data_IF_626195718247
#
_entry.id   IF_626195718247
#
_cell.length_a   1.000
_cell.length_b   1.000
_cell.length_c   1.000
_cell.angle_alpha   90.00
_cell.angle_beta   90.00
_cell.angle_gamma   90.00
#
_symmetry.space_group_name_H-M   'P 1'
#
loop_
_entity.id
_entity.type
_entity.pdbx_description
1 polymer ?
#
# COMPACT_ATOMS: atom_id res chain seq x y z
N UNK A 1 11.53 -4.65 -9.50
CA UNK A 1 11.20 -3.05 -9.31
C UNK A 1 10.29 -2.93 -10.65
N UNK A 2 9.17 -2.50 -9.56
CA UNK A 2 8.23 -1.67 -10.41
C UNK A 2 8.10 0.20 -10.48
N UNK A 3 8.23 0.67 -11.64
CA UNK A 3 8.25 1.87 -12.03
C UNK A 3 7.31 2.64 -12.32
N UNK A 4 6.25 3.72 -12.43
CA UNK A 4 5.67 4.40 -12.52
C UNK A 4 5.58 5.71 -12.83
N UNK A 5 4.77 6.39 -13.93
CA UNK A 5 4.69 7.74 -14.03
C UNK A 5 3.34 8.11 -13.62
N UNK A 6 2.88 8.79 -12.90
CA UNK A 6 1.50 9.65 -13.03
C UNK A 6 1.47 11.16 -12.83
N UNK A 7 0.37 11.19 -14.04
CA UNK A 7 0.00 12.20 -14.00
C UNK A 7 -1.04 12.68 -13.39
N UNK A 8 -1.56 13.62 -12.22
CA UNK A 8 -2.29 13.97 -11.84
C UNK A 8 -3.20 14.78 -12.30
N UNK A 9 -4.45 14.95 -12.28
CA UNK A 9 -5.81 15.40 -13.30
C UNK A 9 -5.26 17.37 -12.98
N UNK A 10 -5.28 17.45 -11.91
CA UNK A 10 -5.15 19.15 -12.01
C UNK A 10 -3.84 19.49 -11.80
N UNK A 11 -2.63 18.43 -11.64
CA UNK A 11 -1.40 19.00 -11.61
C UNK A 11 -0.56 18.60 -13.01
N UNK A 12 0.04 20.00 -13.14
CA UNK A 12 1.35 19.98 -14.33
C UNK A 12 2.27 19.73 -13.89
N UNK A 13 2.38 18.74 -13.06
CA UNK A 13 3.54 17.97 -11.94
C UNK A 13 3.70 16.95 -12.42
N UNK A 14 4.69 16.19 -13.11
CA UNK A 14 4.86 14.57 -12.87
C UNK A 14 5.25 14.15 -12.03
N UNK A 15 5.06 12.85 -11.63
CA UNK A 15 5.43 11.94 -10.15
C UNK A 15 5.75 11.01 -10.54
N UNK A 16 6.91 10.72 -10.05
CA UNK A 16 7.96 10.00 -10.45
C UNK A 16 7.52 8.46 -8.92
N UNK A 17 7.03 7.62 -9.34
CA UNK A 17 6.21 6.06 -8.38
C UNK A 17 7.14 4.96 -8.70
N UNK A 18 8.37 4.81 -7.37
CA UNK A 18 9.38 3.46 -7.07
C UNK A 18 8.83 2.88 -6.31
N UNK A 19 8.45 1.04 -6.29
CA UNK A 19 8.04 0.01 -5.85
C UNK A 19 9.19 -1.06 -6.26
N UNK A 20 9.38 -1.44 -5.08
CA UNK A 20 10.52 -2.73 -4.33
C UNK A 20 9.49 -3.33 -3.90
N UNK A 21 9.75 -4.87 -4.12
CA UNK A 21 9.09 -5.98 -3.15
C UNK A 21 10.50 -7.21 -3.22
N UNK A 22 11.23 -6.67 -1.91
CA UNK A 22 12.18 -7.85 -1.21
C UNK A 22 11.79 -9.21 -0.55
N UNK A 23 11.76 -10.20 -0.87
CA UNK A 23 11.51 -11.30 -0.09
C UNK A 23 12.76 -11.25 0.66
N UNK A 24 11.22 -11.39 1.75
CA UNK A 24 12.19 -11.96 3.20
C UNK A 24 12.20 -13.43 3.68
N UNK A 25 11.05 -14.11 2.73
CA UNK A 25 10.98 -15.15 3.32
C UNK A 25 9.42 -15.46 2.29
N UNK A 26 9.85 -17.41 1.96
CA UNK A 26 8.71 -17.73 0.98
C UNK A 26 7.02 -16.80 1.07
N UNK A 27 6.50 -16.60 2.02
CA UNK A 27 5.24 -15.56 2.07
C UNK A 27 5.27 -14.38 2.49
N UNK A 28 7.05 -13.96 2.96
CA UNK A 28 6.95 -12.54 3.49
C UNK A 28 7.68 -11.56 3.01
N UNK A 29 7.06 -10.53 2.61
CA UNK A 29 7.80 -9.57 1.49
C UNK A 29 7.46 -7.82 2.06
N UNK A 30 9.19 -7.50 2.16
CA UNK A 30 9.32 -5.72 2.30
C UNK A 30 8.83 -5.43 1.27
N UNK A 31 8.03 -4.56 1.26
CA UNK A 31 7.60 -3.58 0.31
C UNK A 31 8.57 -2.41 0.68
N UNK A 32 9.06 -1.69 -0.29
CA UNK A 32 9.51 -0.31 -0.20
C UNK A 32 9.05 0.71 -1.36
N UNK A 33 8.42 1.86 -1.32
CA UNK A 33 7.90 2.51 -2.45
C UNK A 33 7.94 4.25 -1.90
N UNK A 34 8.42 4.50 -3.20
CA UNK A 34 8.66 6.18 -2.89
C UNK A 34 8.31 7.01 -4.09
N UNK A 35 8.04 8.35 -3.64
CA UNK A 35 7.11 8.94 -4.67
C UNK A 35 8.27 10.27 -5.09
N UNK A 36 8.22 10.89 -5.88
CA UNK A 36 8.76 11.97 -6.01
C UNK A 36 8.12 12.93 -7.36
N UNK A 37 7.89 14.28 -6.61
CA UNK A 37 7.08 15.07 -7.22
C UNK A 37 7.78 16.22 -8.05
N UNK A 38 8.06 16.00 -9.49
CA UNK A 38 8.89 16.86 -10.51
C UNK A 38 8.79 18.53 -10.27
N UNK A 39 7.51 18.78 -9.69
CA UNK A 39 7.39 20.03 -9.63
C UNK A 39 8.19 21.08 -8.23
N UNK A 40 8.93 19.79 -7.16
CA UNK A 40 9.30 20.76 -6.25
C UNK A 40 10.99 19.94 -6.31
N UNK A 41 10.97 18.96 -6.77
CA UNK A 41 12.09 18.10 -7.10
C UNK A 41 12.42 17.42 -5.60
N UNK A 42 11.56 17.35 -5.32
CA UNK A 42 11.62 16.51 -3.74
C UNK A 42 10.78 14.92 -3.39
N UNK A 43 11.27 14.54 -2.95
CA UNK A 43 10.52 13.34 -2.26
C UNK A 43 9.11 13.72 -1.72
N UNK A 44 7.98 13.78 -2.17
CA UNK A 44 6.70 13.75 -1.76
C UNK A 44 6.29 12.41 -0.69
N UNK A 45 6.74 11.10 -0.74
CA UNK A 45 6.07 10.32 -0.38
C UNK A 45 7.55 9.02 0.04
N UNK A 46 7.73 8.34 1.14
CA UNK A 46 8.82 7.22 1.16
C UNK A 46 7.76 6.32 2.31
N UNK A 47 7.87 5.03 2.10
CA UNK A 47 6.82 4.41 3.36
C UNK A 47 7.82 2.35 2.84
N UNK A 48 7.58 1.94 3.71
CA UNK A 48 8.33 0.94 4.48
C UNK A 48 7.22 -0.27 4.62
N UNK A 49 6.92 -1.38 4.06
CA UNK A 49 5.36 -2.06 4.95
C UNK A 49 6.53 -3.32 4.65
N UNK A 50 6.31 -4.21 5.30
CA UNK A 50 6.18 -6.27 5.53
C UNK A 50 4.72 -6.35 5.43
N UNK A 51 4.63 -7.49 4.39
CA UNK A 51 3.84 -7.84 4.24
C UNK A 51 3.69 -9.43 4.14
N UNK A 52 2.60 -10.13 4.67
CA UNK A 52 2.56 -11.43 5.30
C UNK A 52 1.25 -11.86 3.79
N UNK A 53 1.62 -13.13 3.19
CA UNK A 53 1.04 -13.26 2.61
C UNK A 53 0.44 -15.21 3.15
N UNK A 54 -1.29 -15.44 3.08
CA UNK A 54 -1.70 -16.54 3.65
C UNK A 54 -2.24 -17.02 2.41
N UNK A 55 -1.89 -18.12 1.86
CA UNK A 55 -2.37 -18.39 0.62
C UNK A 55 -3.39 -19.23 0.73
N UNK A 56 -3.30 -20.40 1.88
CA UNK A 56 -4.43 -21.34 2.71
C UNK A 56 -5.92 -20.22 2.90
N UNK A 57 -5.64 -18.68 3.16
CA UNK A 57 -6.63 -17.85 3.23
C UNK A 57 -7.17 -16.75 2.74
N UNK A 58 -6.34 -17.44 1.58
CA UNK A 58 -6.57 -15.98 0.41
C UNK A 58 -6.28 -14.70 1.05
N UNK A 59 -5.59 -14.75 1.80
CA UNK A 59 -5.42 -13.50 2.53
C UNK A 59 -4.30 -12.46 2.64
N UNK A 60 -3.72 -11.82 2.89
CA UNK A 60 -2.86 -10.84 3.41
C UNK A 60 -2.56 -10.18 4.40
N UNK A 61 -2.15 -9.74 5.53
CA UNK A 61 -1.27 -8.93 6.33
C UNK A 61 -0.37 -7.95 6.29
N UNK A 62 -0.52 -6.35 6.35
CA UNK A 62 0.72 -6.12 6.54
C UNK A 62 0.98 -4.36 7.48
N UNK A 63 1.94 -4.73 8.28
CA UNK A 63 2.16 -3.43 8.80
C UNK A 63 3.48 -2.66 8.09
N UNK A 64 3.16 -0.84 8.37
CA UNK A 64 4.33 -0.06 7.94
C UNK A 64 4.27 0.98 8.06
N UNK A 65 5.11 2.05 7.60
CA UNK A 65 5.66 3.07 8.32
C UNK A 65 5.44 4.14 6.36
N UNK A 66 5.23 4.97 6.72
CA UNK A 66 4.46 5.97 6.04
C UNK A 66 5.85 7.37 6.08
N UNK A 67 6.34 8.43 5.44
CA UNK A 67 7.11 9.58 5.73
C UNK A 67 6.42 10.07 4.69
N UNK A 68 5.23 11.53 4.97
CA UNK A 68 4.96 12.28 4.25
C UNK A 68 5.53 13.55 4.69
N UNK A 69 5.78 14.56 4.00
CA UNK A 69 6.88 15.94 4.66
C UNK A 69 5.34 16.29 4.91
N UNK A 70 4.41 16.47 4.66
CA UNK A 70 3.59 17.70 5.20
C UNK A 70 2.75 16.81 6.41
N UNK A 71 3.05 15.21 6.49
CA UNK A 71 2.01 14.60 7.39
C UNK A 71 2.87 13.86 8.58
N UNK A 72 4.43 14.00 8.47
CA UNK A 72 5.47 13.17 9.10
C UNK A 72 5.31 11.76 9.68
N UNK A 73 6.10 11.11 10.34
CA UNK A 73 5.91 9.84 10.63
C UNK A 73 4.82 8.93 10.93
N UNK A 74 3.77 8.17 10.25
CA UNK A 74 2.66 7.57 9.99
C UNK A 74 2.97 6.05 10.29
N UNK A 75 2.02 5.28 11.21
CA UNK A 75 2.12 3.91 10.56
C UNK A 75 0.92 3.25 10.10
N UNK A 76 0.78 2.63 9.05
CA UNK A 76 -0.54 2.20 8.82
C UNK A 76 -0.56 0.22 8.94
N UNK A 77 -1.40 0.13 9.25
CA UNK A 77 -1.84 -1.87 8.72
C UNK A 77 -3.34 -1.52 7.95
N UNK A 78 -2.19 -2.82 7.05
CA UNK A 78 -3.22 -3.67 6.15
C UNK A 78 -3.81 -5.18 5.68
N UNK A 79 -4.79 -4.40 5.80
CA UNK A 79 -5.78 -5.96 5.05
C UNK A 79 -6.08 -6.20 3.84
N UNK A 80 -5.75 -7.75 3.39
CA UNK A 80 -6.51 -7.58 2.46
C UNK A 80 -7.11 -9.19 2.29
N UNK A 81 -8.06 -9.63 2.23
CA UNK A 81 -9.08 -11.01 2.04
C UNK A 81 -9.62 -11.13 0.54
N UNK A 82 -9.70 -12.50 -0.16
CA UNK A 82 -10.10 -12.54 -1.09
C UNK A 82 -11.05 -13.81 -1.32
N UNK A 83 -12.20 -13.83 -1.85
CA UNK A 83 -13.10 -14.96 -1.86
C UNK A 83 -13.63 -15.44 -2.97
N UNK A 84 -13.62 -16.62 -3.75
CA UNK A 84 -13.77 -17.34 -4.73
C UNK A 84 -15.63 -17.44 -4.19
N UNK A 85 -16.17 -16.62 -5.33
CA UNK A 85 -17.63 -16.25 -4.96
C UNK A 85 -18.29 -17.60 -5.91
N UNK A 86 -17.87 -18.23 -7.07
CA UNK A 86 -18.28 -19.20 -8.11
C UNK A 86 -17.01 -20.58 -7.57
N UNK A 87 -17.19 -21.50 -7.91
CA UNK A 87 -16.76 -22.77 -7.81
C UNK A 87 -15.28 -22.83 -9.13
N UNK A 88 -15.39 -21.79 -10.12
CA UNK A 88 -14.76 -21.97 -11.15
C UNK A 88 -13.79 -20.64 -10.83
N UNK A 89 -13.50 -20.16 -9.73
CA UNK A 89 -13.00 -18.90 -9.70
C UNK A 89 -12.72 -17.93 -10.48
N UNK A 90 -13.51 -17.68 -11.13
CA UNK A 90 -13.82 -16.54 -12.04
C UNK A 90 -13.83 -14.54 -11.73
N UNK A 91 -15.04 -15.23 -10.49
CA UNK A 91 -15.54 -14.43 -9.89
C UNK A 91 -15.03 -14.30 -8.11
N UNK A 92 -14.27 -13.28 -7.77
CA UNK A 92 -14.03 -13.38 -6.78
C UNK A 92 -13.61 -11.52 -5.91
N UNK A 93 -14.52 -12.39 -4.68
CA UNK A 93 -15.12 -10.91 -4.04
C UNK A 93 -13.60 -10.31 -3.04
N UNK A 94 -13.31 -8.96 -3.12
CA UNK A 94 -11.93 -9.13 -2.59
C UNK A 94 -12.15 -7.82 -1.37
N UNK A 95 -11.80 -8.13 -0.51
CA UNK A 95 -12.21 -6.83 0.77
C UNK A 95 -10.62 -6.52 1.01
N UNK A 96 -10.20 -5.32 0.90
CA UNK A 96 -9.31 -4.17 1.52
C UNK A 96 -9.26 -3.41 2.63
N UNK A 97 -8.73 -3.85 3.55
CA UNK A 97 -8.76 -2.73 4.80
C UNK A 97 -7.40 -2.08 4.80
N UNK A 98 -6.99 -0.69 5.00
CA UNK A 98 -5.97 -0.24 5.49
C UNK A 98 -6.56 1.05 6.60
N UNK A 99 -6.10 0.74 7.82
CA UNK A 99 -6.15 2.22 9.19
C UNK A 99 -4.93 2.43 9.05
N UNK A 100 -4.46 3.70 9.41
CA UNK A 100 -3.30 4.69 9.63
C UNK A 100 -3.68 5.13 10.98
N UNK A 101 -2.49 4.96 11.21
CA UNK A 101 -2.21 5.87 12.74
C UNK A 101 -0.94 6.72 12.75
N UNK A 102 -1.44 8.04 13.70
CA UNK A 102 -0.56 9.16 14.07
C UNK A 102 0.86 8.65 14.94
N UNK A 103 2.01 9.03 15.19
CA UNK A 103 2.70 8.58 15.79
C UNK A 103 2.37 7.89 17.47
N UNK A 104 1.15 8.92 17.75
CA UNK A 104 0.38 8.39 19.24
C UNK A 104 -0.24 7.10 18.81
N UNK A 105 -0.01 6.38 17.98
CA UNK A 105 -0.89 5.26 17.62
C UNK A 105 -2.47 5.47 17.72
N UNK A 106 -2.76 6.77 17.71
CA UNK A 106 -4.06 6.73 17.35
C UNK A 106 -4.59 6.68 16.14
N UNK A 107 -5.78 6.41 15.98
CA UNK A 107 -6.29 6.01 14.34
C UNK A 107 -6.88 7.33 14.08
N UNK A 108 -6.64 7.31 12.73
CA UNK A 108 -7.21 8.76 11.89
C UNK A 108 -7.65 8.30 11.03
N UNK A 109 -7.47 7.43 10.37
CA UNK A 109 -8.10 7.13 8.96
C UNK A 109 -8.27 5.52 8.72
N UNK A 110 -9.63 5.26 8.29
CA UNK A 110 -9.76 3.74 8.08
C UNK A 110 -10.55 3.64 6.59
N UNK A 111 -10.04 3.25 5.56
CA UNK A 111 -10.53 2.72 4.22
C UNK A 111 -10.67 1.55 3.91
N UNK A 112 -11.74 1.01 3.36
CA UNK A 112 -12.67 -0.22 2.80
C UNK A 112 -12.89 -0.02 1.50
N UNK A 113 -12.13 -0.76 0.89
CA UNK A 113 -12.60 -1.32 -0.52
C UNK A 113 -12.61 -2.29 -0.99
N UNK A 114 -14.30 -2.74 -1.17
CA UNK A 114 -14.75 -4.00 -2.02
C UNK A 114 -14.44 -3.70 -3.38
N UNK A 115 -13.96 -4.87 -4.06
CA UNK A 115 -13.98 -5.13 -5.73
C UNK A 115 -14.37 -6.20 -5.53
N UNK A 116 -15.75 -6.67 -7.08
CA UNK A 116 -16.03 -7.77 -7.28
C UNK A 116 -15.13 -8.38 -8.43
#
# INVERSE_FOLDING_TARGET
METSLRCGGDSRALRIHAKEKIPLDSNIFLQVHGELDTRMGEPSLLAASVRQFFPDLFASAGIGVQYDKYRKLQHFARGKMSFPVTTDGMLQFTIKGQSHHDKDFKQFCFIVFLAD
#
